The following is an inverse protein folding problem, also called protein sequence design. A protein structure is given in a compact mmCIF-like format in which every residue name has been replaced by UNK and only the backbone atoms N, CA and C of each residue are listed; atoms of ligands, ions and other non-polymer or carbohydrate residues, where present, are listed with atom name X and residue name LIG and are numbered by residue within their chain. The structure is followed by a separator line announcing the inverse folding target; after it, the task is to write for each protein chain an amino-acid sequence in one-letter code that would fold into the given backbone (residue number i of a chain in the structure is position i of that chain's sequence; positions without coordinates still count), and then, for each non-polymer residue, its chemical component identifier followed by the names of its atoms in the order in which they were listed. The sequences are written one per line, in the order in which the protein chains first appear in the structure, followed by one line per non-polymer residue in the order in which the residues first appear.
data_IF_923229498774
#
_entry.id   IF_923229498774
#
_cell.length_a   1.000
_cell.length_b   1.000
_cell.length_c   1.000
_cell.angle_alpha   90.00
_cell.angle_beta   90.00
_cell.angle_gamma   90.00
#
_symmetry.space_group_name_H-M   'P 1'
#
loop_
_entity.id
_entity.type
_entity.pdbx_description
1 polymer ?
#
# COMPACT_ATOMS: atom_id res chain seq x y z
N UNK A 1 -16.71 11.87 12.84
CA UNK A 1 -16.70 12.75 11.29
C UNK A 1 -16.76 11.36 10.56
N UNK A 2 -17.11 11.69 9.18
CA UNK A 2 -17.89 11.27 8.18
C UNK A 2 -16.09 10.86 7.48
N UNK A 3 -15.70 9.91 6.79
CA UNK A 3 -14.53 9.57 6.28
C UNK A 3 -14.45 10.37 5.15
N UNK A 4 -15.24 10.65 4.53
CA UNK A 4 -15.50 10.73 2.93
C UNK A 4 -15.34 12.43 2.96
N UNK A 5 -15.56 13.24 4.77
CA UNK A 5 -15.13 14.56 4.33
C UNK A 5 -14.08 14.44 4.61
N UNK A 6 -13.15 13.84 5.22
CA UNK A 6 -11.81 13.83 5.61
C UNK A 6 -10.83 13.12 4.46
N UNK A 7 -11.41 12.52 3.65
CA UNK A 7 -10.62 11.92 2.57
C UNK A 7 -10.65 12.96 0.88
N UNK A 8 -11.79 13.88 1.51
CA UNK A 8 -12.66 14.45 -0.01
C UNK A 8 -10.86 15.43 -0.48
N UNK A 9 -10.81 15.32 -1.62
CA UNK A 9 -9.71 15.69 -2.29
C UNK A 9 -8.32 15.42 -1.99
N UNK A 10 -7.96 14.68 -1.28
CA UNK A 10 -7.00 14.00 -1.37
C UNK A 10 -6.21 13.22 -1.75
N UNK A 11 -4.74 12.62 -1.47
CA UNK A 11 -4.35 11.66 -2.11
C UNK A 11 -4.88 10.70 -0.95
N UNK A 12 -5.56 9.30 -1.53
CA UNK A 12 -5.90 8.35 -0.63
C UNK A 12 -4.86 7.14 -0.87
N UNK A 13 -4.27 6.66 0.21
CA UNK A 13 -3.36 5.15 0.04
C UNK A 13 -4.65 3.90 0.75
N UNK A 14 -4.94 3.07 -0.02
CA UNK A 14 -5.75 2.06 0.60
C UNK A 14 -4.63 1.03 0.78
N UNK A 15 -4.63 0.63 2.03
CA UNK A 15 -3.83 -0.41 2.18
C UNK A 15 -4.76 -1.43 2.93
N UNK A 16 -5.08 -2.82 1.93
CA UNK A 16 -6.28 -3.90 1.82
C UNK A 16 -5.13 -4.91 2.36
N UNK A 17 -5.53 -5.81 3.50
CA UNK A 17 -5.04 -6.98 3.64
C UNK A 17 -6.22 -8.23 4.23
N UNK A 18 -5.99 -9.09 4.57
CA UNK A 18 -6.30 -10.19 5.49
C UNK A 18 -6.13 -9.48 6.94
N UNK A 19 -6.47 -10.19 7.96
CA UNK A 19 -6.12 -10.48 9.63
C UNK A 19 -4.69 -10.83 9.70
N UNK A 20 -4.40 -11.54 8.56
CA UNK A 20 -3.11 -12.51 8.45
C UNK A 20 -1.81 -11.20 7.90
N UNK A 21 -2.06 -10.21 7.89
CA UNK A 21 -1.42 -9.30 7.71
C UNK A 21 0.06 -9.55 8.35
N UNK A 22 1.37 -9.31 8.34
CA UNK A 22 2.37 -9.77 9.30
C UNK A 22 3.01 -8.14 10.02
N UNK A 23 3.46 -8.23 10.72
CA UNK A 23 4.08 -7.18 11.94
C UNK A 23 4.94 -6.48 10.83
N UNK A 24 6.09 -7.02 10.08
CA UNK A 24 7.00 -6.26 8.99
C UNK A 24 6.00 -5.97 7.73
N UNK A 25 4.73 -6.10 7.38
CA UNK A 25 3.79 -5.48 6.79
C UNK A 25 3.54 -4.39 7.24
N UNK A 26 2.87 -4.37 8.27
CA UNK A 26 2.43 -3.17 9.39
C UNK A 26 3.16 -2.10 9.17
N UNK A 27 4.49 -2.55 9.76
CA UNK A 27 5.89 -1.49 10.24
C UNK A 27 6.36 -0.78 8.58
N UNK A 28 6.41 -1.36 7.24
CA UNK A 28 6.48 -1.20 6.25
C UNK A 28 5.58 0.00 5.84
N UNK A 29 4.16 -0.20 6.44
CA UNK A 29 3.04 0.53 6.04
C UNK A 29 3.44 2.10 6.72
N UNK A 30 4.21 1.50 8.23
CA UNK A 30 4.25 2.51 9.48
C UNK A 30 5.59 3.70 8.37
N UNK A 31 6.63 3.45 8.65
CA UNK A 31 7.53 4.42 7.94
C UNK A 31 6.78 5.05 6.83
N UNK A 32 6.00 4.85 6.18
CA UNK A 32 5.24 5.42 4.77
C UNK A 32 4.63 6.39 5.63
N UNK A 33 3.40 6.07 6.63
CA UNK A 33 2.75 6.96 7.61
C UNK A 33 3.64 8.10 8.73
N UNK A 34 4.40 7.61 8.94
CA UNK A 34 5.45 8.60 9.70
C UNK A 34 5.84 9.58 8.59
N UNK A 35 6.12 9.22 8.21
CA UNK A 35 6.56 10.51 6.76
C UNK A 35 6.18 10.81 6.21
N UNK A 36 4.33 11.23 6.23
CA UNK A 36 3.41 11.63 5.51
C UNK A 36 2.32 12.24 6.49
N UNK A 37 2.28 11.84 8.07
CA UNK A 37 1.69 12.08 8.92
C UNK A 37 0.84 13.52 8.79
N UNK A 38 2.20 14.26 8.76
CA UNK A 38 2.03 15.86 8.93
C UNK A 38 1.57 16.56 7.91
N UNK A 39 1.33 16.01 6.56
CA UNK A 39 0.86 16.47 5.40
C UNK A 39 -0.55 16.01 4.92
N UNK A 40 -1.33 16.91 5.04
CA UNK A 40 -2.71 16.84 5.32
C UNK A 40 -3.39 16.76 3.81
N UNK A 41 -2.53 16.73 2.43
CA UNK A 41 -2.87 16.12 1.76
C UNK A 41 -2.81 14.93 1.34
N UNK A 42 -2.24 13.74 2.38
CA UNK A 42 -1.99 12.11 2.16
C UNK A 42 -2.69 11.83 3.12
N UNK A 43 -3.86 10.87 3.02
CA UNK A 43 -3.90 10.01 3.78
C UNK A 43 -3.91 8.14 3.73
N UNK A 44 -3.37 7.48 4.79
CA UNK A 44 -3.93 5.67 4.50
C UNK A 44 -5.25 5.47 5.23
N UNK A 45 -5.61 5.14 4.71
CA UNK A 45 -7.07 4.03 5.38
C UNK A 45 -6.58 2.52 4.95
N UNK A 46 -6.65 1.86 6.29
CA UNK A 46 -7.14 0.49 6.05
C UNK A 46 -8.16 -0.49 5.78
N UNK A 47 -8.55 -1.44 4.81
CA UNK A 47 -9.68 -1.82 4.80
C UNK A 47 -9.18 -3.58 5.04
N UNK A 48 -9.84 -4.01 6.27
CA UNK A 48 -9.19 -5.05 6.49
C UNK A 48 -10.74 -6.45 5.93
N UNK A 49 -9.86 -7.27 5.05
CA UNK A 49 -10.29 -8.46 4.00
C UNK A 49 -10.74 -9.70 5.45
N UNK A 50 -12.38 -9.65 5.54
CA UNK A 50 -12.42 -11.13 6.02
C UNK A 50 -13.74 -11.49 5.60
N UNK A 51 -13.48 -12.63 5.22
CA UNK A 51 -14.74 -13.59 4.29
C UNK A 51 -16.10 -13.95 5.52
N UNK A 52 -15.50 -14.36 6.27
CA UNK A 52 -16.57 -14.83 7.48
C UNK A 52 -16.19 -13.98 8.98
N UNK A 53 -17.20 -13.06 9.52
CA UNK A 53 -16.43 -13.29 10.79
C UNK A 53 -16.85 -14.09 12.07
N UNK A 54 -16.39 -14.30 13.12
CA UNK A 54 -16.45 -14.89 14.10
C UNK A 54 -15.65 -13.95 15.24
N UNK A 55 -15.95 -14.85 16.75
CA UNK A 55 -15.56 -13.97 17.81
C UNK A 55 -14.13 -13.82 17.74
N UNK A 56 -13.34 -14.73 17.23
CA UNK A 56 -11.68 -14.59 17.57
C UNK A 56 -11.23 -14.01 16.48
N UNK A 57 -11.59 -13.72 15.19
CA UNK A 57 -11.64 -12.66 14.24
C UNK A 57 -12.07 -11.05 14.57
N UNK A 58 -13.19 -11.33 15.31
CA UNK A 58 -13.29 -9.59 16.06
C UNK A 58 -12.35 -9.27 16.92
N UNK A 59 -11.73 -10.25 17.70
CA UNK A 59 -10.66 -9.99 18.75
C UNK A 59 -9.36 -10.18 18.44
N UNK A 60 -8.63 -10.73 17.00
CA UNK A 60 -7.46 -10.01 16.29
C UNK A 60 -8.08 -8.80 15.87
N UNK A 61 -9.07 -8.83 14.91
CA UNK A 61 -8.84 -7.37 14.50
C UNK A 61 -8.64 -5.77 15.10
N UNK A 62 -9.69 -6.16 16.50
CA UNK A 62 -8.92 -5.49 17.29
C UNK A 62 -8.14 -4.67 17.99
N UNK A 63 -7.17 -6.36 17.83
CA UNK A 63 -5.61 -6.21 18.40
C UNK A 63 -4.93 -5.51 17.14
N UNK A 64 -4.92 -5.81 15.81
CA UNK A 64 -4.62 -5.56 14.78
C UNK A 64 -4.61 -3.41 14.75
N UNK A 65 -6.08 -3.69 14.47
CA UNK A 65 -6.47 -1.81 14.86
C UNK A 65 -6.13 -1.22 15.82
N UNK A 66 -5.09 -1.49 17.22
CA UNK A 66 -4.82 -0.80 18.00
C UNK A 66 -3.27 -0.82 17.56
N UNK A 67 -2.71 -1.36 16.62
CA UNK A 67 -1.45 -1.22 16.36
C UNK A 67 -1.51 0.10 14.84
N UNK A 68 -2.85 0.45 14.58
CA UNK A 68 -2.75 1.32 13.22
C UNK A 68 -3.07 2.67 13.65
N UNK A 69 -1.86 3.45 13.32
CA UNK A 69 -2.00 5.02 13.86
C UNK A 69 -2.83 5.33 12.71
N UNK A 70 -3.29 5.15 11.19
CA UNK A 70 -4.37 5.78 10.01
C UNK A 70 -5.64 4.93 10.42
N UNK A 71 -6.05 5.95 9.60
CA UNK A 71 -7.85 5.96 9.25
C UNK A 71 -8.18 4.29 9.12
N UNK A 72 -9.05 3.20 10.02
CA UNK A 72 -9.42 2.45 9.59
C UNK A 72 -11.01 2.32 9.77
N UNK A 73 -11.83 1.59 8.44
CA UNK A 73 -12.76 0.95 8.34
C UNK A 73 -13.40 0.14 9.12
N UNK A 74 -14.61 0.89 9.62
CA UNK A 74 -14.82 0.04 11.06
C UNK A 74 -16.25 -0.77 10.69
N UNK A 75 -16.95 -0.66 9.76
CA UNK A 75 -18.41 -1.75 9.73
C UNK A 75 -18.23 -2.28 8.44
N UNK A 76 -16.86 -3.24 8.51
CA UNK A 76 -16.67 -3.91 7.52
C UNK A 76 -17.65 -5.31 7.58
N UNK A 77 -17.90 -5.11 8.38
CA UNK A 77 -19.41 -6.47 8.32
C UNK A 77 -20.34 -6.11 6.92
N UNK A 78 -20.60 -4.90 7.00
CA UNK A 78 -21.56 -4.36 6.41
C UNK A 78 -21.79 -3.54 5.03
N UNK A 79 -19.80 -3.91 4.37
CA UNK A 79 -19.68 -3.63 3.33
C UNK A 79 -20.16 -4.43 2.18
N UNK A 80 -21.30 -3.63 1.62
CA UNK A 80 -21.65 -4.40 0.33
C UNK A 80 -21.01 -4.69 -0.99
N UNK A 81 -19.64 -4.25 -0.35
CA UNK A 81 -18.53 -4.23 -1.18
C UNK A 81 -17.67 -5.86 -1.30
N UNK A 82 -17.87 -6.47 0.25
CA UNK A 82 -16.89 -7.58 0.05
C UNK A 82 -17.04 -8.81 -1.45
N UNK A 83 -17.74 -8.64 -1.80
CA UNK A 83 -17.80 -9.43 -3.35
C UNK A 83 -17.25 -8.48 -4.21
N UNK A 84 -17.51 -7.24 -4.36
CA UNK A 84 -17.18 -6.09 -5.56
C UNK A 84 -15.36 -5.99 -5.32
N UNK A 85 -14.98 -6.08 -4.21
CA UNK A 85 -13.43 -5.71 -4.12
C UNK A 85 -13.11 -7.03 -4.00
N UNK A 86 -13.34 -8.47 -3.90
CA UNK A 86 -12.68 -9.16 -4.15
C UNK A 86 -12.91 -9.94 -5.65
N UNK A 87 -14.06 -9.31 -6.50
CA UNK A 87 -14.09 -9.49 -8.06
C UNK A 87 -13.43 -8.65 -8.58
N UNK A 88 -13.24 -7.69 -8.56
CA UNK A 88 -12.62 -6.23 -9.39
C UNK A 88 -11.10 -6.76 -9.37
N UNK A 89 -10.79 -6.86 -8.08
CA UNK A 89 -9.23 -6.88 -7.13
C UNK A 89 -8.36 -8.08 -7.66
N UNK A 90 -9.42 -9.33 -8.40
CA UNK A 90 -8.34 -10.82 -8.08
C UNK A 90 -7.65 -10.93 -6.67
N UNK A 91 -8.02 -10.04 -5.80
CA UNK A 91 -7.55 -10.27 -4.22
C UNK A 91 -6.81 -11.56 -3.91
N UNK A 92 -6.09 -12.36 -4.18
CA UNK A 92 -5.54 -13.54 -4.01
C UNK A 92 -4.59 -13.82 -2.68
N UNK A 93 -5.37 -12.89 -1.43
CA UNK A 93 -4.69 -13.17 -0.16
C UNK A 93 -3.38 -12.58 -0.21
N UNK A 94 -3.66 -11.32 -1.40
CA UNK A 94 -1.66 -10.23 -0.72
C UNK A 94 -2.20 -9.05 -0.23
N UNK A 95 -1.21 -8.36 0.70
CA UNK A 95 -1.35 -6.72 0.95
C UNK A 95 -1.14 -6.07 -0.35
N UNK A 96 -2.36 -4.91 -0.08
CA UNK A 96 -1.86 -4.44 -1.39
C UNK A 96 -2.06 -3.32 -0.89
N UNK A 97 -1.38 -2.24 -1.88
CA UNK A 97 -1.12 -0.46 -1.12
C UNK A 97 -1.65 0.13 -2.82
N UNK A 98 -3.25 0.48 -2.78
CA UNK A 98 -3.68 0.86 -3.72
C UNK A 98 -3.75 2.66 -3.28
N UNK A 99 -3.03 3.27 -4.93
CA UNK A 99 -2.57 4.85 -4.62
C UNK A 99 -4.04 5.52 -5.65
N UNK A 100 -4.72 6.52 -5.01
CA UNK A 100 -5.89 7.41 -5.37
C UNK A 100 -5.10 8.88 -5.41
N UNK A 101 -5.47 9.31 -6.66
CA UNK A 101 -5.32 11.15 -7.14
C UNK A 101 -7.13 11.79 -6.43
N UNK A 102 -6.39 13.49 -5.76
CA UNK A 102 -7.36 13.95 -5.19
C UNK A 102 -8.72 13.80 -5.96
N UNK A 103 -8.87 13.62 -7.24
CA UNK A 103 -9.95 13.48 -8.10
C UNK A 103 -10.37 11.95 -8.06
N UNK A 104 -9.95 11.23 -7.14
CA UNK A 104 -10.59 9.54 -6.99
C UNK A 104 -10.36 8.99 -8.23
N UNK A 105 -9.38 8.84 -9.00
CA UNK A 105 -8.43 8.06 -9.83
C UNK A 105 -7.27 7.26 -9.48
N UNK A 106 -7.60 5.79 -10.00
CA UNK A 106 -6.14 5.23 -9.56
C UNK A 106 -4.95 5.85 -10.59
N UNK A 107 -4.07 5.95 -9.66
CA UNK A 107 -2.52 5.88 -9.66
C UNK A 107 -1.70 4.96 -9.88
N UNK A 108 -1.88 4.12 -9.05
CA UNK A 108 -1.23 2.48 -8.66
C UNK A 108 -2.26 1.75 -8.39
N UNK A 109 -2.49 0.19 -8.83
CA UNK A 109 -3.37 -1.04 -8.68
C UNK A 109 -3.13 -1.62 -7.18
N UNK A 110 -1.47 -1.70 -7.34
CA UNK A 110 -0.82 -2.25 -5.96
C UNK A 110 0.90 -1.80 -6.01
N UNK A 111 0.94 -0.75 -5.15
CA UNK A 111 2.37 -0.63 -4.87
C UNK A 111 3.31 -1.04 -3.97
N UNK A 112 2.67 -2.00 -2.81
CA UNK A 112 3.05 -2.64 -2.13
C UNK A 112 4.43 -3.21 -2.10
N UNK A 113 4.85 -3.93 -2.91
CA UNK A 113 5.92 -3.73 -3.27
C UNK A 113 7.19 -2.95 -3.72
N UNK A 114 6.80 -1.46 -4.20
CA UNK A 114 7.65 -0.44 -4.15
C UNK A 114 7.96 0.13 -2.56
N UNK A 115 7.17 -0.25 -1.81
CA UNK A 115 6.91 -0.15 -0.25
C UNK A 115 8.49 -0.73 0.41
N UNK A 116 7.99 -2.23 0.09
CA UNK A 116 8.85 -3.71 0.62
C UNK A 116 10.73 -3.16 -0.07
N UNK A 117 10.55 -2.83 -1.16
CA UNK A 117 11.95 -2.42 -1.86
C UNK A 117 12.29 -1.54 -1.81
N UNK A 118 11.60 -0.41 -1.61
CA UNK A 118 12.41 1.02 -1.98
C UNK A 118 12.54 2.01 -0.41
N UNK A 119 11.06 1.28 -0.03
CA UNK A 119 10.80 2.25 1.62
C UNK A 119 9.95 3.48 0.82
N UNK A 120 10.44 4.75 1.56
CA UNK A 120 9.56 6.10 1.15
C UNK A 120 10.58 6.76 0.00
N UNK A 121 11.73 5.87 -0.64
CA UNK A 121 12.16 6.52 -1.52
C UNK A 121 11.44 6.30 -2.85
N UNK A 122 10.34 5.40 -2.68
CA UNK A 122 9.18 5.08 -4.33
C UNK A 122 8.16 6.12 -3.77
N UNK A 123 8.05 7.08 -3.11
CA UNK A 123 6.81 7.74 -2.65
C UNK A 123 6.87 8.96 -3.85
N UNK A 124 5.62 9.06 -4.71
CA UNK A 124 4.47 8.54 -3.99
C UNK A 124 3.33 7.45 -4.57
N UNK A 125 4.67 6.32 -4.87
CA UNK A 125 3.94 5.31 -5.23
C UNK A 125 3.30 4.96 -6.51
N UNK A 126 3.29 5.96 -7.56
CA UNK A 126 2.50 6.17 -8.60
C UNK A 126 3.06 5.04 -9.65
N UNK A 127 2.34 4.72 -10.99
CA UNK A 127 3.53 3.92 -11.81
C UNK A 127 4.39 4.52 -12.69
N UNK A 128 4.04 5.95 -12.41
CA UNK A 128 5.13 6.97 -13.15
C UNK A 128 6.88 7.17 -11.98
N UNK A 129 6.40 6.53 -10.71
CA UNK A 129 7.44 6.65 -10.29
C UNK A 129 8.37 5.39 -10.19
N UNK A 130 7.16 4.22 -10.11
CA UNK A 130 7.24 2.79 -10.67
C UNK A 130 7.96 2.68 -12.10
N UNK A 131 7.91 3.24 -13.03
CA UNK A 131 9.02 2.98 -14.87
C UNK A 131 9.91 4.27 -14.02
N UNK A 132 10.01 5.17 -13.55
CA UNK A 132 11.28 5.74 -13.33
C UNK A 132 11.92 5.06 -12.25
N UNK A 133 12.19 4.10 -11.52
CA UNK A 133 12.93 3.26 -10.64
C UNK A 133 13.28 1.86 -11.45
N UNK A 134 12.17 2.03 -12.21
CA UNK A 134 12.96 0.40 -13.39
C UNK A 134 13.41 0.87 -14.18
N UNK A 135 13.32 2.06 -15.06
CA UNK A 135 14.60 2.69 -15.77
C UNK A 135 16.06 2.80 -15.30
N UNK A 136 16.04 3.47 -13.50
CA UNK A 136 17.21 3.90 -13.10
C UNK A 136 18.19 2.72 -12.58
N UNK A 137 16.96 1.42 -12.57
CA UNK A 137 17.92 0.37 -12.27
C UNK A 137 18.28 -0.44 -13.77
N UNK A 138 17.37 -0.24 -14.73
CA UNK A 138 17.92 -0.75 -16.00
C UNK A 138 19.33 -0.62 -15.88
N UNK A 139 19.18 1.07 -16.47
CA UNK A 139 20.72 1.91 -16.33
C UNK A 139 21.93 1.17 -15.73
N UNK A 140 21.84 1.21 -14.30
CA UNK A 140 22.87 0.56 -13.30
C UNK A 140 23.24 -0.82 -14.22
N UNK A 141 22.48 -1.72 -14.11
CA UNK A 141 22.30 -2.79 -15.04
C UNK A 141 23.31 -2.82 -16.23
N UNK A 142 23.08 -1.96 -17.13
CA UNK A 142 23.76 -1.83 -18.42
C UNK A 142 25.20 -1.43 -18.32
N UNK A 143 25.20 -0.29 -17.47
CA UNK A 143 26.60 0.08 -17.01
C UNK A 143 27.87 -0.84 -16.37
N UNK A 144 27.02 -1.71 -15.67
CA UNK A 144 27.82 -2.47 -15.12
C UNK A 144 28.19 -4.06 -15.46
N UNK A 145 26.83 -4.19 -16.27
CA UNK A 145 27.36 -5.49 -17.45
C UNK A 145 28.33 -5.34 -18.39
N UNK A 146 28.06 -3.80 -19.35
CA UNK A 146 29.42 -3.04 -20.12
C UNK A 146 30.99 -3.04 -19.21
N UNK A 147 31.02 -2.77 -17.73
CA UNK A 147 32.12 -2.71 -17.40
C UNK A 147 32.84 -3.77 -17.14
N UNK A 148 32.03 -5.31 -17.19
CA UNK A 148 32.36 -6.55 -16.57
C UNK A 148 33.20 -7.40 -18.08
N UNK A 149 32.34 -6.79 -19.13
CA UNK A 149 32.92 -7.24 -20.46
C UNK A 149 34.17 -6.67 -20.78
N UNK A 150 34.58 -5.52 -19.89
CA UNK A 150 35.87 -4.60 -20.38
C UNK A 150 36.74 -4.87 -19.71
N UNK A 151 36.73 -5.32 -18.49
CA UNK A 151 37.84 -5.70 -17.55
C UNK A 151 38.75 -7.05 -18.37
N UNK A 152 39.96 -7.13 -19.07
CA UNK A 152 40.43 -8.21 -19.48
C UNK A 152 41.87 -7.81 -18.18
N UNK A 153 42.00 -9.10 -17.55
CA UNK A 153 42.88 -9.47 -16.41
C UNK A 153 44.62 -9.40 -17.64
N UNK A 154 45.44 -7.86 -17.58
CA UNK A 154 46.99 -8.49 -18.18
C UNK A 154 47.54 -9.20 -17.24
#
# INVERSE_FOLDING_TARGET
VDINVVLKKKNVYLFISTLDVTDEEITAVRTVYESIKTNEQYKIVWIPIVETWNEQLHKKFEILKSKIPWYVVSNVENIAGFKFINEEWDFKKKTTFVVFSPQGKVQHPNAFHLIKAYGIKAFPFTLVDEERIQKERNWLVSVVGTIDRNITTS
#
